data_IF_583572416688
#
_entry.id   IF_583572416688
#
_cell.length_a   1.000
_cell.length_b   1.000
_cell.length_c   1.000
_cell.angle_alpha   90.00
_cell.angle_beta   90.00
_cell.angle_gamma   90.00
#
_symmetry.space_group_name_H-M   'P 1'
#
loop_
_entity.id
_entity.type
_entity.pdbx_description
1 polymer ?
#
# COMPACT_ATOMS: atom_id res chain seq x y z
N UNK A 1 -5.43 14.07 18.47
CA UNK A 1 -4.15 14.57 19.31
C UNK A 1 -3.56 15.16 17.95
N UNK A 2 -2.89 16.09 17.98
CA UNK A 2 -1.98 16.50 16.92
C UNK A 2 -0.36 15.84 17.28
N UNK A 3 -0.43 14.20 16.93
CA UNK A 3 1.12 13.60 16.76
C UNK A 3 1.64 13.20 16.27
N UNK A 4 2.09 12.44 16.75
CA UNK A 4 3.15 11.36 15.73
C UNK A 4 3.55 10.48 16.42
N UNK A 5 3.38 9.08 15.35
CA UNK A 5 3.35 8.23 16.30
C UNK A 5 4.95 7.30 15.14
N UNK A 6 5.84 6.47 16.03
CA UNK A 6 6.72 6.20 15.97
C UNK A 6 7.07 4.74 16.59
N UNK A 7 7.44 3.77 15.49
CA UNK A 7 7.53 2.14 15.19
C UNK A 7 8.23 1.81 15.15
N UNK A 8 9.46 1.21 16.22
CA UNK A 8 10.60 1.12 16.41
C UNK A 8 11.30 -0.57 16.48
N UNK A 9 10.23 -1.41 16.60
CA UNK A 9 9.79 -2.73 16.43
C UNK A 9 8.78 -3.32 17.50
N UNK A 10 8.88 -4.70 18.05
CA UNK A 10 8.13 -5.39 18.52
C UNK A 10 6.94 -5.94 17.46
N UNK A 11 5.88 -6.71 18.41
CA UNK A 11 5.10 -7.32 17.81
C UNK A 11 3.39 -6.37 17.86
N UNK A 12 2.45 -6.06 17.31
CA UNK A 12 1.38 -5.15 17.09
C UNK A 12 0.59 -6.24 16.32
N UNK A 13 -0.76 -6.33 16.99
CA UNK A 13 -1.97 -7.17 16.16
C UNK A 13 -3.05 -6.35 16.66
N UNK A 14 -3.66 -5.70 15.69
CA UNK A 14 -5.12 -4.87 15.70
C UNK A 14 -6.30 -5.44 15.43
N UNK A 15 -7.52 -5.45 16.05
CA UNK A 15 -8.51 -4.76 15.54
C UNK A 15 -9.65 -3.94 15.95
N UNK A 16 -10.02 -3.28 14.77
CA UNK A 16 -10.59 -1.96 15.06
C UNK A 16 -11.56 -1.64 13.99
N UNK A 17 -12.82 -1.14 14.62
CA UNK A 17 -13.86 -0.69 13.66
C UNK A 17 -13.32 0.62 13.41
N UNK A 18 -12.62 1.21 13.38
CA UNK A 18 -12.24 2.73 12.64
C UNK A 18 -11.07 2.80 12.19
N UNK A 19 -10.09 3.48 12.24
CA UNK A 19 -8.37 3.39 11.60
C UNK A 19 -7.82 2.03 12.28
N UNK A 20 -6.97 1.19 12.36
CA UNK A 20 -6.21 0.85 12.55
C UNK A 20 -4.62 1.38 13.41
N UNK A 21 -3.98 2.22 12.26
CA UNK A 21 -3.29 3.14 13.26
C UNK A 21 -3.36 4.30 12.53
N UNK A 22 -3.74 5.47 13.48
CA UNK A 22 -3.89 6.79 12.98
C UNK A 22 -3.28 7.76 14.01
N UNK A 23 -2.36 8.64 13.00
CA UNK A 23 -1.86 9.51 13.69
C UNK A 23 -2.36 10.93 12.93
N UNK A 24 -2.28 12.25 13.40
CA UNK A 24 -2.99 13.28 12.82
C UNK A 24 -1.71 14.11 11.69
N UNK A 25 -0.25 13.61 11.96
CA UNK A 25 0.51 14.02 11.53
C UNK A 25 1.46 13.54 10.58
N UNK A 26 2.05 12.22 11.53
CA UNK A 26 2.82 11.47 10.89
C UNK A 26 2.98 10.04 11.71
N UNK A 27 3.24 9.08 10.78
CA UNK A 27 3.68 7.68 11.56
C UNK A 27 4.26 7.16 10.16
N UNK A 28 5.56 6.82 11.33
CA UNK A 28 6.85 6.25 11.22
C UNK A 28 6.73 4.92 11.57
N UNK A 29 7.37 3.76 10.90
CA UNK A 29 7.54 2.22 10.96
C UNK A 29 8.92 2.10 10.24
N UNK A 30 9.76 2.05 11.77
CA UNK A 30 10.92 1.82 11.59
C UNK A 30 11.69 0.44 11.55
N UNK A 31 10.58 -0.60 12.32
CA UNK A 31 10.42 -2.35 11.99
C UNK A 31 9.53 -2.65 12.91
N UNK A 32 9.37 -4.15 12.75
CA UNK A 32 8.51 -4.74 13.74
C UNK A 32 7.31 -5.47 13.01
N UNK A 33 6.74 -6.09 13.63
CA UNK A 33 5.76 -6.96 13.31
C UNK A 33 4.21 -6.65 13.30
N UNK A 34 3.73 -5.87 12.60
CA UNK A 34 2.41 -5.15 12.41
C UNK A 34 1.35 -6.16 12.00
N UNK A 35 0.23 -6.45 12.34
CA UNK A 35 -0.84 -7.13 11.71
C UNK A 35 -1.97 -6.17 12.33
N UNK A 36 -2.86 -5.40 11.38
CA UNK A 36 -4.01 -4.92 11.17
C UNK A 36 -5.14 -5.88 10.25
N UNK A 37 -5.64 -6.73 11.32
CA UNK A 37 -6.73 -8.04 11.07
C UNK A 37 -7.54 -7.12 10.29
N UNK A 38 -8.36 -6.06 11.27
CA UNK A 38 -8.68 -5.54 10.31
C UNK A 38 -9.76 -3.84 10.89
N UNK A 39 -9.99 -3.22 9.78
CA UNK A 39 -10.04 -1.82 9.99
C UNK A 39 -11.00 -1.53 9.22
N UNK A 40 -11.26 -0.11 9.62
CA UNK A 40 -12.09 1.40 8.52
C UNK A 40 -10.32 0.97 7.39
N UNK A 41 -10.01 2.25 8.15
CA UNK A 41 -8.38 2.73 7.35
C UNK A 41 -7.62 1.58 7.95
N UNK A 42 -6.68 1.53 7.08
CA UNK A 42 -5.37 0.58 7.76
C UNK A 42 -4.44 1.32 8.60
N UNK A 43 -3.63 2.45 7.93
CA UNK A 43 -3.15 3.15 8.08
C UNK A 43 -2.93 4.59 7.71
N UNK A 44 -3.37 5.73 8.87
CA UNK A 44 -3.49 6.71 8.51
C UNK A 44 -2.82 7.51 9.16
N UNK A 45 -2.16 8.81 8.16
CA UNK A 45 -1.79 10.05 8.56
C UNK A 45 -1.53 11.27 7.18
N UNK A 46 -1.24 12.14 7.62
CA UNK A 46 -0.44 13.21 6.65
C UNK A 46 0.53 12.53 5.84
N UNK A 47 1.41 12.48 6.83
CA UNK A 47 3.08 11.63 6.16
C UNK A 47 3.08 10.35 6.65
N UNK A 48 3.38 9.12 5.99
CA UNK A 48 3.54 7.91 6.13
C UNK A 48 4.54 7.30 5.72
N UNK A 49 5.75 6.90 6.81
CA UNK A 49 6.98 6.68 6.27
C UNK A 49 7.08 4.77 6.90
N UNK A 50 7.03 4.34 5.89
CA UNK A 50 7.59 3.02 5.68
C UNK A 50 8.65 2.50 5.80
N UNK A 51 9.53 2.15 6.80
CA UNK A 51 11.07 2.34 6.78
C UNK A 51 11.86 0.77 6.50
N UNK A 52 10.89 0.05 7.56
CA UNK A 52 10.88 -1.42 7.39
C UNK A 52 10.01 -2.16 8.59
N UNK A 53 10.23 -3.47 9.04
CA UNK A 53 9.92 -4.32 9.59
C UNK A 53 8.31 -4.71 8.72
N UNK A 54 7.50 -6.09 9.00
CA UNK A 54 6.62 -6.87 8.25
C UNK A 54 5.31 -5.62 8.71
N UNK A 55 4.64 -5.79 7.47
CA UNK A 55 3.45 -5.20 8.01
C UNK A 55 2.23 -5.59 6.89
N UNK A 56 1.31 -5.97 7.54
CA UNK A 56 -0.03 -6.20 7.03
C UNK A 56 -1.21 -5.90 7.36
N UNK A 57 -1.92 -5.68 6.56
CA UNK A 57 -3.14 -5.14 6.40
C UNK A 57 -4.38 -5.28 5.69
N UNK A 58 -5.39 -5.33 6.51
CA UNK A 58 -6.86 -5.49 6.04
C UNK A 58 -7.82 -4.48 6.41
N UNK A 59 -8.48 -3.84 5.43
CA UNK A 59 -8.88 -2.64 5.70
C UNK A 59 -10.19 -2.54 4.45
N UNK A 60 -11.65 -2.40 5.24
CA UNK A 60 -12.48 -2.21 4.65
C UNK A 60 -12.86 -1.08 3.82
N UNK A 61 -11.94 0.19 3.98
CA UNK A 61 -11.71 1.45 3.18
C UNK A 61 -10.62 1.08 2.67
N UNK A 62 -9.76 2.29 2.76
CA UNK A 62 -8.50 2.27 2.15
C UNK A 62 -7.22 1.56 3.13
N UNK A 63 -6.53 1.28 2.90
CA UNK A 63 -5.14 0.14 3.12
C UNK A 63 -4.45 1.24 3.98
N UNK A 64 -3.87 2.23 3.16
CA UNK A 64 -2.52 3.60 3.52
C UNK A 64 -2.86 4.62 2.98
N UNK A 65 -3.54 5.44 3.79
CA UNK A 65 -4.40 6.48 3.55
C UNK A 65 -3.73 7.82 3.72
N UNK A 66 -2.79 8.90 3.06
CA UNK A 66 -2.28 9.44 3.40
C UNK A 66 -3.05 10.99 3.21
N UNK A 67 -4.05 11.28 4.16
CA UNK A 67 -5.22 12.44 4.21
C UNK A 67 -4.46 13.67 4.06
N UNK A 68 -5.29 14.63 3.91
CA UNK A 68 -5.27 16.60 4.45
C UNK A 68 -5.60 16.56 5.30
N UNK A 69 -4.90 16.52 6.64
CA UNK A 69 -5.04 16.86 8.20
C UNK A 69 -5.43 18.51 8.19
N UNK A 70 -4.46 18.85 7.95
CA UNK A 70 -4.15 20.48 8.87
C UNK A 70 -3.97 21.38 7.41
N UNK A 71 -4.09 21.29 6.00
CA UNK A 71 -4.77 22.03 5.13
C UNK A 71 -2.95 22.61 4.41
N UNK A 72 -1.82 22.15 4.82
CA UNK A 72 -1.05 23.03 4.41
C UNK A 72 0.36 22.37 4.36
N UNK A 73 0.53 21.17 5.33
CA UNK A 73 1.20 20.09 4.88
C UNK A 73 0.70 18.93 3.37
N UNK A 74 1.73 18.92 2.31
CA UNK A 74 1.56 17.85 1.20
C UNK A 74 1.51 16.16 2.20
N UNK A 75 0.09 15.62 1.82
CA UNK A 75 0.06 14.16 2.37
C UNK A 75 1.51 13.20 1.59
N UNK A 76 1.91 12.45 2.24
CA UNK A 76 2.63 11.22 1.51
C UNK A 76 2.84 10.14 1.96
N UNK A 77 3.13 9.18 1.09
CA UNK A 77 3.44 8.21 1.41
C UNK A 77 4.80 7.71 1.24
N UNK A 78 5.86 7.25 1.66
CA UNK A 78 6.80 6.89 1.21
C UNK A 78 7.11 5.27 1.77
N UNK A 79 8.23 4.85 1.01
CA UNK A 79 8.30 3.84 1.55
C UNK A 79 10.17 3.51 1.16
N UNK A 80 10.92 3.50 2.00
CA UNK A 80 12.14 3.06 2.09
C UNK A 80 12.41 1.54 2.48
N UNK A 81 11.93 0.99 2.75
CA UNK A 81 12.02 -0.84 3.04
C UNK A 81 11.11 -1.02 3.68
N UNK A 82 11.02 -3.02 4.34
CA UNK A 82 10.08 -3.20 4.98
C UNK A 82 9.49 -4.46 3.91
N UNK A 83 8.79 -5.32 4.19
CA UNK A 83 7.62 -5.91 3.66
C UNK A 83 6.12 -5.39 3.80
N UNK A 84 5.44 -4.96 2.95
CA UNK A 84 4.07 -4.22 3.13
C UNK A 84 3.17 -4.94 2.36
N UNK A 85 2.19 -5.69 3.39
CA UNK A 85 0.99 -6.62 2.07
C UNK A 85 -0.21 -6.33 2.61
N UNK A 86 -0.83 -5.15 1.95
CA UNK A 86 -2.15 -4.22 2.14
C UNK A 86 -3.40 -5.02 1.18
N UNK A 87 -4.31 -5.43 1.90
CA UNK A 87 -5.49 -5.89 1.05
C UNK A 87 -6.70 -5.38 1.39
N UNK A 88 -7.90 -4.79 0.59
CA UNK A 88 -8.93 -3.89 0.77
C UNK A 88 -10.25 -4.90 0.41
N UNK A 89 -11.09 -4.40 1.35
CA UNK A 89 -12.77 -5.12 0.89
C UNK A 89 -13.32 -4.52 -0.58
N UNK A 90 -13.66 -5.16 -1.10
CA UNK A 90 -14.86 -5.13 -1.97
C UNK A 90 -15.52 -3.55 -2.15
N UNK A 91 -15.42 -2.48 -2.97
CA UNK A 91 -15.96 -1.31 -3.05
C UNK A 91 -15.18 -0.31 -3.53
N UNK A 92 -15.44 1.09 -3.17
CA UNK A 92 -14.43 2.32 -3.15
C UNK A 92 -13.29 2.03 -2.46
N UNK A 93 -12.33 1.13 -2.47
CA UNK A 93 -11.51 1.22 -1.87
C UNK A 93 -10.37 1.10 -2.18
N UNK A 94 -9.42 1.64 -1.67
CA UNK A 94 -7.88 2.25 -2.04
C UNK A 94 -7.09 1.21 -1.59
N UNK A 95 -5.86 0.39 -2.37
CA UNK A 95 -4.70 0.17 -1.38
C UNK A 95 -3.70 0.99 -0.80
N UNK A 96 -3.72 1.92 -1.76
CA UNK A 96 -2.84 2.80 -0.97
C UNK A 96 -3.34 3.89 -1.89
N UNK A 97 -4.09 5.06 -0.62
CA UNK A 97 -4.48 6.52 -1.11
C UNK A 97 -3.35 7.71 -0.87
N UNK A 98 -3.69 8.20 -1.56
CA UNK A 98 -2.82 9.66 -1.55
C UNK A 98 -3.17 10.85 -1.90
N UNK A 99 -3.82 12.18 -0.53
CA UNK A 99 -4.24 13.17 -1.41
C UNK A 99 -2.79 13.81 -1.57
N UNK A 100 -1.83 13.43 -1.95
CA UNK A 100 -0.63 14.00 -2.61
C UNK A 100 0.45 12.84 -3.13
N UNK A 101 1.45 12.56 -2.83
CA UNK A 101 2.83 11.70 -3.90
C UNK A 101 2.58 10.00 -2.82
N UNK A 102 3.37 9.30 -4.09
CA UNK A 102 3.61 8.31 -2.77
C UNK A 102 5.40 7.93 -3.40
N UNK A 103 6.30 7.53 -2.42
CA UNK A 103 7.79 7.81 -2.78
C UNK A 103 7.87 6.39 -2.45
N UNK A 104 8.27 5.78 -3.41
CA UNK A 104 9.36 3.96 -3.29
C UNK A 104 10.74 4.25 -3.43
N UNK A 105 11.44 3.94 -2.59
CA UNK A 105 12.61 3.88 -2.75
C UNK A 105 13.81 2.10 -2.21
N UNK A 106 12.81 1.79 -1.61
CA UNK A 106 13.13 -0.10 -0.88
C UNK A 106 12.06 -0.62 -0.94
N UNK A 107 12.19 -1.52 0.00
CA UNK A 107 10.87 -2.49 0.29
C UNK A 107 10.38 -3.52 -0.72
N UNK A 108 9.45 -3.99 -0.35
CA UNK A 108 8.47 -4.81 -1.07
C UNK A 108 7.39 -4.22 -0.76
N UNK A 109 6.27 -4.06 -1.87
CA UNK A 109 4.93 -3.69 -1.23
C UNK A 109 4.06 -4.76 -2.25
N UNK A 110 3.33 -4.71 -1.73
CA UNK A 110 1.99 -5.89 -2.48
C UNK A 110 1.01 -5.51 -2.18
N UNK A 111 -0.17 -4.71 -3.15
CA UNK A 111 -1.48 -4.43 -2.94
C UNK A 111 -2.19 -5.18 -3.31
N UNK A 112 -3.36 -5.52 -2.36
CA UNK A 112 -4.64 -6.22 -3.22
C UNK A 112 -5.89 -5.45 -2.98
N UNK A 113 -6.35 -4.62 -3.91
CA UNK A 113 -7.39 -3.58 -3.43
C UNK A 113 -8.46 -4.40 -4.35
N UNK A 114 -9.45 -5.05 -3.27
CA UNK A 114 -10.80 -5.51 -3.85
C UNK A 114 -11.81 -4.35 -4.75
N UNK A 115 -11.63 -3.27 -5.00
CA UNK A 115 -12.20 -2.09 -5.31
C UNK A 115 -13.20 -2.56 -7.04
N UNK A 116 -14.38 -2.26 -6.83
CA UNK A 116 -14.98 -2.58 -8.06
C UNK A 116 -15.86 -1.41 -8.40
N UNK A 117 -15.67 -0.33 -8.05
CA UNK A 117 -16.01 0.76 -8.43
C UNK A 117 -15.84 1.21 -9.70
N UNK A 118 -14.66 0.56 -10.43
CA UNK A 118 -14.74 1.01 -12.00
C UNK A 118 -13.40 2.15 -12.05
N UNK A 119 -13.83 3.21 -12.64
CA UNK A 119 -12.24 3.97 -12.95
C UNK A 119 -11.59 4.83 -11.64
N UNK A 120 -12.58 5.09 -10.32
CA UNK A 120 -12.02 5.72 -9.03
C UNK A 120 -11.49 5.56 -8.24
N UNK A 121 -11.09 4.27 -8.11
CA UNK A 121 -10.47 3.53 -7.04
C UNK A 121 -10.14 2.45 -7.41
N UNK A 122 -8.98 1.83 -6.23
CA UNK A 122 -7.97 0.60 -6.84
C UNK A 122 -6.62 0.52 -6.20
N UNK A 123 -5.78 -0.18 -6.63
CA UNK A 123 -4.78 -0.56 -5.70
C UNK A 123 -3.76 0.08 -5.43
N UNK A 124 -3.57 1.50 -6.26
CA UNK A 124 -2.67 3.03 -5.68
C UNK A 124 -3.08 3.76 -6.40
N UNK A 125 -3.96 5.09 -5.75
CA UNK A 125 -4.22 6.15 -6.14
C UNK A 125 -3.94 7.25 -5.75
N UNK A 126 -3.47 8.63 -6.15
CA UNK A 126 -2.62 9.57 -5.93
C UNK A 126 -3.27 10.99 -6.32
N UNK A 127 -3.29 11.71 -6.04
CA UNK A 127 -3.72 12.75 -6.40
C UNK A 127 -2.27 13.65 -7.20
N UNK A 128 -1.36 13.18 -6.41
CA UNK A 128 0.11 13.78 -7.40
C UNK A 128 1.04 13.30 -8.08
N UNK A 129 2.21 12.13 -7.50
CA UNK A 129 2.83 11.36 -8.36
C UNK A 129 3.31 10.15 -7.83
N UNK A 130 3.24 8.87 -8.62
CA UNK A 130 4.34 7.59 -8.16
C UNK A 130 5.16 7.77 -8.94
N UNK A 131 6.36 8.08 -7.76
CA UNK A 131 7.83 7.64 -8.06
C UNK A 131 8.29 6.45 -7.58
N UNK A 132 8.41 5.44 -7.80
CA UNK A 132 9.36 4.24 -7.64
C UNK A 132 10.50 4.17 -8.45
N UNK A 133 11.74 4.04 -7.74
CA UNK A 133 13.32 4.51 -8.03
C UNK A 133 13.93 3.03 -7.29
N UNK A 134 13.78 2.14 -6.35
CA UNK A 134 13.85 1.23 -5.91
C UNK A 134 12.90 0.04 -4.92
N UNK A 135 13.15 -0.87 -4.49
CA UNK A 135 12.54 -1.90 -4.56
C UNK A 135 11.20 -2.86 -5.75
N UNK A 136 10.28 -3.22 -4.56
CA UNK A 136 9.42 -3.83 -5.70
C UNK A 136 8.18 -3.37 -5.35
N UNK A 137 6.91 -3.09 -6.02
CA UNK A 137 5.87 -3.01 -5.91
C UNK A 137 4.87 -3.95 -6.81
N UNK A 138 3.62 -4.39 -6.45
CA UNK A 138 3.28 -5.45 -6.56
C UNK A 138 1.71 -5.12 -6.05
N UNK A 139 0.94 -4.60 -7.54
CA UNK A 139 -0.15 -3.76 -7.39
C UNK A 139 -1.17 -4.61 -8.40
N UNK A 140 -2.36 -5.06 -7.37
CA UNK A 140 -3.27 -5.96 -8.28
C UNK A 140 -4.98 -5.14 -7.72
N UNK A 141 -5.78 -5.38 -8.91
CA UNK A 141 -7.22 -4.76 -8.50
C UNK A 141 -7.35 -3.39 -8.48
N UNK A 142 -8.04 -3.33 -9.30
CA UNK A 142 -8.83 -1.70 -9.87
C UNK A 142 -7.89 -0.73 -10.96
N UNK A 143 -8.06 0.20 -10.84
CA UNK A 143 -6.78 1.28 -11.36
C UNK A 143 -5.29 2.11 -10.38
N UNK A 144 -4.63 1.46 -11.16
CA UNK A 144 -3.07 1.94 -10.56
C UNK A 144 -2.36 3.16 -11.38
N UNK A 145 -2.57 4.12 -10.43
CA UNK A 145 -1.38 5.44 -11.15
C UNK A 145 -0.05 4.87 -11.75
N UNK A 146 -0.15 5.66 -12.86
CA UNK A 146 1.49 5.16 -13.80
C UNK A 146 2.61 5.46 -13.11
N UNK A 147 3.44 5.15 -12.42
CA UNK A 147 4.91 5.46 -11.90
C UNK A 147 5.47 6.50 -13.25
N UNK A 148 6.18 7.37 -12.76
CA UNK A 148 6.33 8.48 -13.93
C UNK A 148 8.02 8.50 -13.63
N UNK A 149 8.62 8.22 -12.90
CA UNK A 149 9.92 7.78 -12.60
C UNK A 149 10.51 6.13 -12.13
N UNK A 150 9.83 5.19 -12.89
CA UNK A 150 10.30 4.08 -12.39
C UNK A 150 11.41 3.07 -13.16
N UNK A 151 12.46 2.63 -12.44
CA UNK A 151 13.51 2.08 -13.32
C UNK A 151 13.30 1.00 -13.85
N UNK A 152 12.17 -0.06 -13.36
CA UNK A 152 11.58 -1.06 -14.10
C UNK A 152 10.32 -1.12 -13.80
N UNK A 153 9.20 -0.43 -14.59
CA UNK A 153 7.57 -1.19 -14.49
C UNK A 153 7.72 -2.05 -15.45
N UNK A 154 6.45 -2.92 -15.08
CA UNK A 154 5.46 -3.85 -16.01
C UNK A 154 4.17 -3.71 -15.37
N UNK A 155 3.99 -2.99 -16.54
CA UNK A 155 1.94 -3.22 -16.43
C UNK A 155 1.44 -4.62 -17.07
N UNK A 156 0.95 -4.82 -16.04
CA UNK A 156 -0.23 -6.24 -16.66
C UNK A 156 -1.37 -5.54 -16.40
N UNK A 157 -1.92 -5.33 -17.84
CA UNK A 157 -3.57 -4.75 -17.68
C UNK A 157 -4.64 -5.98 -18.41
N UNK A 158 -5.53 -6.05 -17.54
CA UNK A 158 -6.59 -6.86 -18.13
C UNK A 158 -6.13 -8.65 -17.59
N UNK A 159 -5.77 -8.54 -16.51
CA UNK A 159 -4.96 -9.91 -16.19
C UNK A 159 -5.93 -10.36 -15.12
N UNK A 160 -6.94 -11.34 -15.10
CA UNK A 160 -7.70 -11.45 -13.57
C UNK A 160 -6.23 -12.92 -12.88
N UNK A 161 -6.31 -12.36 -11.42
CA UNK A 161 -6.05 -13.15 -10.41
C UNK A 161 -6.94 -13.75 -9.50
N UNK A 162 -6.77 -15.54 -9.25
CA UNK A 162 -7.16 -16.19 -8.40
C UNK A 162 -6.21 -16.49 -7.57
N UNK A 163 -6.62 -17.29 -5.98
CA UNK A 163 -6.40 -17.72 -5.02
C UNK A 163 -4.89 -18.67 -5.57
N UNK A 164 -3.97 -18.28 -5.56
CA UNK A 164 -2.60 -18.83 -5.94
C UNK A 164 -1.34 -17.80 -5.65
N UNK A 165 -0.40 -18.58 -5.75
CA UNK A 165 1.66 -18.41 -5.95
C UNK A 165 1.42 -17.91 -7.10
N UNK A 166 1.86 -16.99 -7.49
CA UNK A 166 2.67 -16.20 -8.66
C UNK A 166 4.15 -16.11 -9.21
N UNK A 167 4.42 -15.73 -10.09
CA UNK A 167 5.75 -15.62 -9.86
C UNK A 167 5.92 -14.70 -11.92
N UNK A 168 6.61 -13.57 -11.22
CA UNK A 168 7.09 -12.88 -12.39
C UNK A 168 8.58 -13.21 -13.23
N UNK A 169 8.58 -13.51 -14.53
CA UNK A 169 9.52 -14.00 -15.06
C UNK A 169 10.57 -12.95 -16.11
N UNK A 170 12.02 -13.18 -15.93
CA UNK A 170 12.48 -12.20 -16.93
C UNK A 170 12.51 -13.18 -18.56
N UNK A 171 12.89 -12.92 -19.40
CA UNK A 171 13.28 -12.97 -20.74
C UNK A 171 14.04 -14.44 -20.40
N UNK A 172 14.68 -14.93 -19.50
CA UNK A 172 15.73 -16.01 -19.71
C UNK A 172 15.17 -16.98 -18.40
N UNK A 173 14.03 -16.69 -18.69
CA UNK A 173 12.82 -17.67 -17.62
C UNK A 173 13.30 -17.81 -15.95
N UNK A 174 14.06 -17.13 -15.47
CA UNK A 174 14.34 -16.32 -14.06
C UNK A 174 13.80 -16.23 -13.60
N UNK A 175 12.99 -16.71 -12.59
CA UNK A 175 12.05 -15.78 -11.23
C UNK A 175 12.86 -14.72 -10.94
N UNK A 176 12.23 -13.47 -11.18
CA UNK A 176 12.33 -12.10 -10.33
C UNK A 176 11.61 -12.06 -9.27
N UNK A 177 10.97 -12.24 -9.01
CA UNK A 177 9.37 -12.02 -8.18
C UNK A 177 8.87 -13.16 -7.97
N UNK A 178 8.85 -13.84 -6.87
CA UNK A 178 6.82 -14.22 -6.44
C UNK A 178 6.24 -13.34 -5.12
N UNK A 179 5.29 -13.75 -5.64
CA UNK A 179 3.79 -13.17 -4.23
C UNK A 179 2.75 -14.71 -4.29
N UNK A 180 1.98 -14.42 -3.30
CA UNK A 180 0.60 -15.17 -3.14
C UNK A 180 -0.83 -13.93 -3.10
N UNK A 181 -1.43 -15.02 -3.78
CA UNK A 181 -2.64 -13.85 -3.83
C UNK A 181 -3.79 -14.98 -3.22
N UNK A 182 -4.38 -14.42 -2.27
CA UNK A 182 -5.61 -14.53 -1.57
C UNK A 182 -7.02 -14.33 -1.98
N UNK A 183 -8.30 -14.55 -2.85
CA UNK A 183 -8.98 -13.81 -3.28
C UNK A 183 -9.24 -13.87 -4.73
N UNK A 184 -9.71 -13.25 -5.23
CA UNK A 184 -9.65 -13.05 -6.92
C UNK A 184 -9.52 -11.18 -6.96
N UNK A 185 -9.02 -11.18 -7.62
CA UNK A 185 -8.20 -9.21 -8.35
C UNK A 185 -8.30 -9.59 -9.79
N UNK A 186 -8.80 -8.46 -10.42
CA UNK A 186 -8.58 -7.94 -11.53
C UNK A 186 -7.80 -6.40 -11.75
N UNK A 187 -7.22 -6.87 -12.54
CA UNK A 187 -6.54 -5.03 -13.64
C UNK A 187 -6.95 -5.08 -14.55
#
# INVERSE_FOLDING_TARGET
>A
GKGTIVINGGSITISSGDDGIHADKQLDVNDGYINVVTSYEGLEAITINLNGGKIYVYATDDGINACTGDGKTSPIVNVTGGYIDVTTASGDTDGIDSNGNYVQTGGFVLVKSGSSSGNVSGSIDVDGTVTITGGTCVALGGVCETPVNSVNAYVLSSVSFSSGRYSLKNSSDDEVISFTVDGSFIN
#
